data_IF_864221878941
#
_entry.id   IF_864221878941
#
_cell.length_a   1.000
_cell.length_b   1.000
_cell.length_c   1.000
_cell.angle_alpha   90.00
_cell.angle_beta   90.00
_cell.angle_gamma   90.00
#
_symmetry.space_group_name_H-M   'P 1'
#
loop_
_entity.id
_entity.type
_entity.pdbx_description
1 polymer ?
#
# COMPACT_ATOMS: atom_id res chain seq x y z
N UNK A 1 15.73 1.34 11.11
CA UNK A 1 15.22 2.26 10.37
C UNK A 1 14.35 1.52 9.65
N UNK A 2 13.23 1.30 9.86
CA UNK A 2 11.65 0.84 9.39
C UNK A 2 10.74 2.36 9.18
N UNK A 3 11.11 2.89 9.61
CA UNK A 3 9.58 4.21 8.95
C UNK A 3 10.59 4.82 7.70
N UNK A 4 11.46 4.52 7.18
CA UNK A 4 11.57 5.01 5.45
C UNK A 4 10.86 4.61 4.77
N UNK A 5 10.84 3.00 4.44
CA UNK A 5 10.42 2.67 3.52
C UNK A 5 8.74 2.57 3.88
N UNK A 6 7.69 2.57 4.83
CA UNK A 6 6.36 2.77 5.04
C UNK A 6 6.43 4.42 4.70
N UNK A 7 7.11 5.69 5.26
CA UNK A 7 6.86 6.01 4.85
C UNK A 7 6.80 6.77 3.01
N UNK A 8 7.59 6.32 2.74
CA UNK A 8 7.75 5.85 0.69
C UNK A 8 6.70 5.41 0.07
N UNK A 9 6.61 4.36 1.06
CA UNK A 9 5.18 3.47 0.32
C UNK A 9 3.75 4.01 0.74
N UNK A 10 3.27 4.94 1.99
CA UNK A 10 2.13 5.79 1.59
C UNK A 10 2.68 6.73 1.16
N UNK A 11 3.65 7.37 0.81
CA UNK A 11 3.44 8.45 -0.95
C UNK A 11 3.47 8.19 -1.58
N UNK A 12 3.76 6.95 -2.19
CA UNK A 12 3.76 6.57 -3.23
C UNK A 12 1.89 6.31 -3.38
N UNK A 13 1.47 5.85 -2.42
CA UNK A 13 -0.26 5.34 -2.68
C UNK A 13 -0.66 6.85 -2.50
N UNK A 14 -0.03 7.50 -2.05
CA UNK A 14 -1.02 9.05 -2.21
C UNK A 14 -0.74 10.03 -3.51
N UNK A 15 0.17 9.50 -3.70
CA UNK A 15 0.46 10.23 -5.48
C UNK A 15 -0.26 9.37 -6.75
N UNK A 16 -1.17 7.88 -6.27
CA UNK A 16 -1.29 7.24 -7.23
C UNK A 16 -0.97 6.42 -7.75
N UNK A 17 0.56 5.95 -7.44
CA UNK A 17 1.20 4.59 -7.57
C UNK A 17 0.70 3.88 -7.94
N UNK A 18 0.09 3.69 -6.81
CA UNK A 18 -0.36 1.82 -6.56
C UNK A 18 -1.25 1.16 -7.18
N UNK A 19 -0.78 0.35 -8.14
CA UNK A 19 -1.50 -0.43 -9.03
C UNK A 19 -2.51 -1.64 -8.55
N UNK A 20 -1.70 -2.37 -7.40
CA UNK A 20 -2.23 -3.85 -7.25
C UNK A 20 -1.80 -3.97 -6.00
N UNK A 21 -2.31 -4.96 -4.88
CA UNK A 21 -2.41 -5.57 -3.84
C UNK A 21 -2.43 -6.83 -3.51
N UNK A 22 -1.58 -7.26 -3.13
CA UNK A 22 -1.48 -8.84 -3.04
C UNK A 22 -1.21 -8.87 -1.98
N UNK A 23 -1.91 -10.52 -1.60
CA UNK A 23 -1.88 -11.27 0.10
C UNK A 23 -1.16 -12.27 -0.18
N UNK A 24 -0.09 -12.92 0.19
CA UNK A 24 0.83 -14.06 0.32
C UNK A 24 1.17 -14.68 1.75
N UNK A 25 1.23 -15.52 1.93
CA UNK A 25 1.62 -16.97 2.72
C UNK A 25 2.78 -16.54 2.83
N UNK A 26 3.94 -16.22 1.74
CA UNK A 26 5.98 -16.05 1.81
C UNK A 26 5.45 -15.38 0.68
N UNK A 27 6.26 -14.04 1.32
CA UNK A 27 7.37 -12.99 0.29
C UNK A 27 8.83 -13.50 0.90
N UNK A 28 9.27 -13.92 0.42
CA UNK A 28 11.08 -13.81 0.60
C UNK A 28 11.46 -14.02 1.52
N UNK A 29 10.08 -14.78 2.79
CA UNK A 29 10.63 -15.01 4.59
C UNK A 29 10.08 -14.10 5.17
N UNK A 30 9.12 -13.06 4.16
CA UNK A 30 8.13 -12.07 5.47
C UNK A 30 6.59 -13.16 4.94
N UNK A 31 6.35 -13.33 5.88
CA UNK A 31 4.98 -14.28 6.50
C UNK A 31 4.22 -13.56 7.26
N UNK A 32 2.91 -13.47 7.20
CA UNK A 32 2.13 -13.59 5.89
C UNK A 32 2.57 -11.47 5.49
N UNK A 33 2.59 -11.74 3.98
CA UNK A 33 2.84 -10.64 3.44
C UNK A 33 1.61 -9.77 2.55
N UNK A 34 1.30 -8.51 3.05
CA UNK A 34 0.93 -7.46 1.87
C UNK A 34 1.48 -7.11 0.86
N UNK A 35 1.46 -7.68 -0.34
CA UNK A 35 2.70 -6.80 -1.61
C UNK A 35 1.67 -5.47 -2.15
N UNK A 36 2.72 -4.82 -2.09
CA UNK A 36 2.19 -3.31 -2.79
C UNK A 36 3.09 -3.50 -3.98
N UNK A 37 1.97 -3.25 -5.11
CA UNK A 37 3.03 -3.06 -6.57
C UNK A 37 2.56 -1.85 -6.89
N UNK A 38 3.84 -0.87 -7.24
CA UNK A 38 4.04 0.49 -8.12
C UNK A 38 4.29 0.56 -9.39
N UNK A 39 3.86 1.36 -9.88
CA UNK A 39 4.12 2.18 -11.22
C UNK A 39 5.81 2.33 -11.68
N UNK A 40 6.44 3.07 -10.43
CA UNK A 40 7.67 3.58 -10.67
C UNK A 40 9.05 2.94 -9.19
N UNK A 41 7.93 2.04 -8.56
CA UNK A 41 9.14 1.13 -7.28
C UNK A 41 8.96 0.04 -7.43
N UNK A 42 9.79 -0.63 -7.00
CA UNK A 42 10.05 -1.92 -6.58
C UNK A 42 8.60 -2.52 -5.75
N UNK A 43 7.85 -3.75 -5.54
CA UNK A 43 7.08 -4.47 -4.84
C UNK A 43 7.80 -4.49 -3.39
N UNK A 44 6.34 -3.42 -2.89
CA UNK A 44 6.81 -3.73 -1.14
C UNK A 44 6.40 -4.39 -0.46
N UNK A 45 6.60 -5.26 0.30
CA UNK A 45 5.81 -6.25 0.92
C UNK A 45 5.34 -5.81 2.72
N UNK A 46 4.61 -5.82 3.23
CA UNK A 46 3.86 -5.12 4.21
C UNK A 46 3.49 -6.23 5.25
N UNK A 47 4.27 -6.65 6.37
CA UNK A 47 3.97 -7.08 7.70
C UNK A 47 2.14 -6.73 8.15
N UNK A 48 2.13 -8.10 9.10
CA UNK A 48 0.10 -8.41 8.93
C UNK A 48 -0.11 -7.26 10.32
N UNK A 49 1.21 -6.76 11.22
CA UNK A 49 0.91 -5.83 12.02
C UNK A 49 0.60 -4.66 11.67
N UNK A 50 0.52 -4.20 10.33
CA UNK A 50 0.72 -2.57 9.65
C UNK A 50 -0.73 -3.01 8.29
N UNK A 51 -1.73 -3.71 8.29
CA UNK A 51 -2.10 -3.88 7.30
C UNK A 51 -3.54 -3.06 7.43
N UNK A 52 -3.70 -2.79 9.13
CA UNK A 52 -4.87 -2.19 9.16
C UNK A 52 -4.47 -0.46 8.58
N UNK A 53 -3.37 -0.17 8.69
CA UNK A 53 -3.09 1.07 8.54
C UNK A 53 -2.94 1.26 7.01
N UNK A 54 -2.49 0.56 6.24
CA UNK A 54 -2.72 0.48 4.68
C UNK A 54 -3.77 0.62 4.52
N UNK A 55 -4.71 -0.62 5.08
CA UNK A 55 -6.11 -0.65 4.19
C UNK A 55 -6.88 1.03 4.67
N UNK A 56 -6.98 1.46 5.65
CA UNK A 56 -7.39 2.44 5.91
C UNK A 56 -7.30 3.62 5.14
N UNK A 57 -5.81 3.83 4.66
CA UNK A 57 -4.94 4.63 3.73
C UNK A 57 -5.76 4.69 2.40
N UNK A 58 -5.54 2.88 1.92
CA UNK A 58 -6.48 3.17 0.44
C UNK A 58 -7.87 3.42 0.80
N UNK A 59 -8.76 3.01 1.64
CA UNK A 59 -9.83 3.29 1.46
C UNK A 59 -10.10 4.64 1.48
N UNK A 60 -9.63 5.33 2.54
CA UNK A 60 -9.40 6.99 2.47
C UNK A 60 -9.07 7.35 1.21
N UNK A 61 -8.27 7.30 0.22
CA UNK A 61 -7.82 7.63 -1.35
C UNK A 61 -9.10 7.25 -1.80
N UNK A 62 -9.50 5.93 -2.24
CA UNK A 62 -10.87 5.62 -2.74
C UNK A 62 -11.93 6.10 -2.84
N UNK A 63 -12.56 6.84 -1.54
CA UNK A 63 -13.60 7.34 -0.95
C UNK A 63 -13.07 8.88 -1.64
N UNK A 64 -12.09 9.43 -1.07
CA UNK A 64 -11.97 11.03 -1.80
C UNK A 64 -11.93 11.02 -3.78
N UNK A 65 -11.49 10.26 -4.12
CA UNK A 65 -11.23 9.88 -5.87
C UNK A 65 -13.11 9.84 -6.29
N UNK A 66 -13.74 8.52 -5.93
CA UNK A 66 -15.07 8.96 -6.07
C UNK A 66 -15.80 9.87 -6.00
N UNK A 67 -15.53 10.65 -4.92
CA UNK A 67 -16.31 12.19 -4.13
C UNK A 67 -16.07 12.86 -5.81
N UNK A 68 -14.33 13.03 -6.08
CA UNK A 68 -14.33 14.23 -6.92
C UNK A 68 -14.30 13.66 -8.51
N UNK A 69 -15.22 12.44 -9.00
CA UNK A 69 -15.78 11.95 -10.07
C UNK A 69 -16.87 12.39 -10.10
N UNK A 70 -17.61 12.55 -8.95
CA UNK A 70 -19.13 12.83 -9.11
C UNK A 70 -19.96 14.20 -9.03
N UNK A 71 -18.71 15.16 -8.98
CA UNK A 71 -19.27 16.93 -9.03
C UNK A 71 -18.15 17.38 -10.36
#
# INVERSE_FOLDING_TARGET
MYFNYHAKAKSLIKSGELEYVEIMDDYHGIKPAMVLYFLSHKPMPIRQEHWEEYYKLIQQLENEQNYKEKF
#
